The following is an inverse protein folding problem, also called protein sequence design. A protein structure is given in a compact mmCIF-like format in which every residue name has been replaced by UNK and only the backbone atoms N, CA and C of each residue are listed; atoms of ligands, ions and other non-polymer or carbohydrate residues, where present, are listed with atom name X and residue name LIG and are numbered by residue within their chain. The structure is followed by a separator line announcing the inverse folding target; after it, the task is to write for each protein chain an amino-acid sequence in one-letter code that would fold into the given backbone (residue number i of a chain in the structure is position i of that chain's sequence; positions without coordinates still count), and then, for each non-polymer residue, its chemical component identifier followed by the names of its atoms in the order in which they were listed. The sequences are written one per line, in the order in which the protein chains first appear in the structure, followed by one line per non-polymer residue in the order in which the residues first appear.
data_IF_233622914158
#
_entry.id   IF_233622914158
#
_cell.length_a   1.000
_cell.length_b   1.000
_cell.length_c   1.000
_cell.angle_alpha   90.00
_cell.angle_beta   90.00
_cell.angle_gamma   90.00
#
_symmetry.space_group_name_H-M   'P 1'
#
loop_
_entity.id
_entity.type
_entity.pdbx_description
1 polymer ?
#
# COMPACT_ATOMS: atom_id res chain seq x y z
N UNK A 1 -53.86 -32.47 12.72
CA UNK A 1 -52.46 -31.77 13.38
C UNK A 1 -52.73 -30.34 12.05
N UNK A 2 -52.78 -29.07 13.15
CA UNK A 2 -52.65 -27.75 11.98
C UNK A 2 -51.70 -27.15 12.92
N UNK A 3 -50.71 -26.72 11.73
CA UNK A 3 -49.37 -25.60 11.80
C UNK A 3 -50.23 -24.47 12.32
N UNK A 4 -50.35 -24.13 13.72
CA UNK A 4 -50.72 -22.64 14.25
C UNK A 4 -49.38 -21.92 13.57
N UNK A 5 -49.55 -20.71 12.78
CA UNK A 5 -49.42 -19.77 11.92
C UNK A 5 -49.18 -18.59 13.70
N UNK A 6 -47.86 -18.68 14.05
CA UNK A 6 -47.39 -17.77 15.39
C UNK A 6 -46.82 -16.20 14.46
N UNK A 7 -47.21 -15.19 15.10
CA UNK A 7 -46.67 -13.83 14.62
C UNK A 7 -45.97 -12.88 15.98
N UNK A 8 -45.07 -12.29 15.70
CA UNK A 8 -44.55 -11.74 16.86
C UNK A 8 -42.87 -11.93 16.46
N UNK A 9 -42.17 -10.91 17.10
CA UNK A 9 -40.79 -11.02 17.68
C UNK A 9 -40.30 -11.82 18.30
N UNK A 10 -40.61 -12.62 18.90
CA UNK A 10 -40.37 -13.74 19.88
C UNK A 10 -40.10 -15.17 18.92
N UNK A 11 -41.24 -15.06 17.36
CA UNK A 11 -40.67 -15.91 16.64
C UNK A 11 -39.40 -15.55 15.76
N UNK A 12 -39.11 -14.87 15.44
CA UNK A 12 -38.57 -14.14 13.96
C UNK A 12 -36.76 -13.47 15.50
N UNK A 13 -36.88 -13.94 16.55
CA UNK A 13 -35.71 -13.16 17.42
C UNK A 13 -34.37 -14.42 17.10
N UNK A 14 -35.70 -15.90 17.51
CA UNK A 14 -34.29 -17.14 17.37
C UNK A 14 -33.65 -17.40 15.57
N UNK A 15 -34.19 -16.71 14.43
CA UNK A 15 -33.83 -16.65 13.20
C UNK A 15 -32.57 -15.83 12.82
N UNK A 16 -32.97 -14.71 13.60
CA UNK A 16 -32.19 -13.37 13.80
C UNK A 16 -31.25 -13.78 14.04
N UNK A 17 -31.12 -14.53 15.16
CA UNK A 17 -30.00 -14.83 16.00
C UNK A 17 -29.12 -15.65 15.25
N UNK A 18 -29.78 -17.13 14.95
CA UNK A 18 -28.92 -17.73 14.02
C UNK A 18 -28.23 -17.07 13.07
N UNK A 19 -28.60 -15.73 11.93
CA UNK A 19 -28.34 -15.58 10.62
C UNK A 19 -26.85 -14.54 11.73
N UNK A 20 -27.23 -14.12 12.47
CA UNK A 20 -25.97 -13.27 13.33
C UNK A 20 -24.42 -14.24 13.31
N UNK A 21 -25.37 -15.27 14.09
CA UNK A 21 -24.48 -16.72 14.25
C UNK A 21 -23.28 -16.64 13.26
N UNK A 22 -24.25 -17.57 11.56
CA UNK A 22 -23.22 -17.27 10.63
C UNK A 22 -22.35 -15.89 10.19
N UNK A 23 -23.10 -14.92 10.36
CA UNK A 23 -21.97 -13.71 9.71
C UNK A 23 -21.11 -13.44 10.87
N UNK A 24 -20.99 -13.94 12.09
CA UNK A 24 -19.97 -13.75 12.72
C UNK A 24 -18.82 -15.38 12.65
N UNK A 25 -19.48 -16.32 12.41
CA UNK A 25 -18.68 -17.88 12.21
C UNK A 25 -17.83 -17.15 10.73
N UNK A 26 -18.08 -16.31 9.70
CA UNK A 26 -17.10 -16.06 8.55
C UNK A 26 -16.38 -14.69 8.98
N UNK A 27 -17.03 -13.41 9.61
CA UNK A 27 -16.74 -12.78 10.54
C UNK A 27 -16.80 -12.53 11.63
N UNK A 28 -15.83 -12.72 12.45
CA UNK A 28 -16.11 -12.31 13.68
C UNK A 28 -15.50 -11.44 14.43
N UNK A 29 -14.94 -10.14 13.22
CA UNK A 29 -14.73 -9.28 13.42
C UNK A 29 -15.91 -8.33 13.54
N UNK A 30 -16.98 -8.35 13.26
CA UNK A 30 -18.41 -7.46 12.86
C UNK A 30 -18.71 -6.71 14.19
N UNK A 31 -18.90 -5.81 14.14
CA UNK A 31 -19.34 -4.71 15.38
C UNK A 31 -21.03 -4.90 15.28
N UNK A 32 -21.29 -4.62 16.27
CA UNK A 32 -23.03 -4.67 16.74
C UNK A 32 -24.18 -3.72 15.59
N UNK A 33 -23.32 -2.91 15.40
CA UNK A 33 -23.78 -1.71 13.73
C UNK A 33 -23.91 -2.47 13.12
N UNK A 34 -22.43 -3.01 12.71
CA UNK A 34 -21.94 -3.63 11.46
C UNK A 34 -22.95 -5.14 10.79
N UNK A 35 -23.33 -5.59 12.05
CA UNK A 35 -24.26 -6.89 11.70
C UNK A 35 -25.80 -6.24 11.93
N UNK A 36 -25.83 -5.33 12.22
CA UNK A 36 -27.26 -4.19 11.61
C UNK A 36 -27.52 -3.69 10.51
N UNK A 37 -26.53 -3.08 10.36
CA UNK A 37 -26.41 -2.66 8.94
C UNK A 37 -26.42 -3.79 7.99
N UNK A 38 -25.44 -4.93 7.62
CA UNK A 38 -25.84 -6.09 7.02
C UNK A 38 -27.07 -6.56 6.66
N UNK A 39 -27.54 -6.85 8.08
CA UNK A 39 -29.02 -7.49 8.01
C UNK A 39 -30.08 -6.72 7.61
N UNK A 40 -29.49 -5.25 7.26
CA UNK A 40 -30.80 -4.51 6.70
C UNK A 40 -30.23 -3.76 5.63
N UNK A 41 -29.49 -4.27 4.91
CA UNK A 41 -28.94 -4.16 3.26
C UNK A 41 -29.27 -5.07 2.68
N UNK A 42 -29.27 -6.07 3.31
CA UNK A 42 -29.43 -7.70 2.75
C UNK A 42 -30.78 -7.94 2.69
N UNK A 43 -31.45 -7.67 3.12
CA UNK A 43 -33.17 -7.78 3.36
C UNK A 43 -33.46 -8.47 1.95
N UNK A 44 -34.79 -9.33 1.68
CA UNK A 44 -35.11 -9.12 0.88
C UNK A 44 -36.24 -8.48 0.81
N UNK A 45 -36.98 -7.47 -0.30
CA UNK A 45 -37.83 -6.13 -0.16
C UNK A 45 -39.45 -7.31 0.05
N UNK A 46 -40.59 -6.61 0.79
CA UNK A 46 -41.52 -7.71 0.90
C UNK A 46 -42.62 -7.94 -0.33
N UNK A 47 -43.28 -8.63 -0.20
CA UNK A 47 -44.09 -8.71 -1.02
C UNK A 47 -44.54 -7.53 -1.44
N UNK A 48 -45.22 -7.54 -2.47
CA UNK A 48 -46.28 -6.44 -3.20
C UNK A 48 -47.92 -6.87 -2.50
N UNK A 49 -48.19 -8.13 -1.99
CA UNK A 49 -49.34 -8.24 -1.88
C UNK A 49 -49.42 -8.17 0.03
N UNK A 50 -48.27 -7.75 0.40
CA UNK A 50 -48.18 -8.06 2.24
C UNK A 50 -48.49 -7.24 2.53
N UNK A 51 -49.02 -7.09 3.55
CA UNK A 51 -49.47 -5.06 5.08
C UNK A 51 -48.26 -4.90 5.19
N UNK A 52 -46.83 -5.45 4.61
CA UNK A 52 -46.23 -4.95 5.33
C UNK A 52 -45.24 -4.03 4.49
N UNK A 53 -44.51 -3.27 4.98
CA UNK A 53 -43.86 -2.13 4.18
C UNK A 53 -42.68 -1.55 5.53
N UNK A 54 -41.66 -0.78 4.49
CA UNK A 54 -40.46 -0.30 5.58
C UNK A 54 -40.74 0.66 6.73
N UNK A 55 -42.25 1.27 6.61
CA UNK A 55 -42.73 2.19 8.00
C UNK A 55 -43.09 1.09 8.53
N UNK A 56 -43.71 0.12 8.73
CA UNK A 56 -44.75 -0.88 9.45
C UNK A 56 -43.78 -1.93 10.31
N UNK A 57 -43.02 -2.68 9.23
CA UNK A 57 -42.62 -4.14 9.55
C UNK A 57 -41.07 -3.77 9.42
N UNK A 58 -40.11 -2.75 9.58
CA UNK A 58 -38.39 -2.81 9.47
C UNK A 58 -38.48 -2.86 7.64
N UNK A 59 -37.09 -3.17 7.79
CA UNK A 59 -36.34 -2.93 6.53
C UNK A 59 -36.45 -4.25 5.27
N UNK A 60 -36.97 -5.49 5.95
CA UNK A 60 -37.86 -6.28 5.01
C UNK A 60 -37.39 -7.42 5.47
N UNK A 61 -37.27 -8.90 4.66
CA UNK A 61 -37.45 -9.92 4.70
C UNK A 61 -35.85 -10.41 5.29
N UNK A 62 -35.18 -11.14 6.64
CA UNK A 62 -33.91 -11.33 6.74
C UNK A 62 -33.52 -12.33 5.55
N UNK A 63 -32.33 -12.13 4.98
CA UNK A 63 -32.06 -13.05 4.07
C UNK A 63 -30.72 -13.51 4.95
N UNK A 64 -30.55 -14.74 5.08
CA UNK A 64 -29.76 -15.83 5.59
C UNK A 64 -28.08 -15.69 4.62
N UNK A 65 -28.26 -15.91 3.18
CA UNK A 65 -27.90 -15.95 2.37
C UNK A 65 -26.91 -14.69 2.04
N UNK A 66 -27.40 -13.87 1.70
CA UNK A 66 -27.06 -12.31 1.21
C UNK A 66 -26.27 -11.98 2.69
N UNK A 67 -26.73 -12.20 3.71
CA UNK A 67 -26.23 -11.36 5.11
C UNK A 67 -24.92 -12.17 5.39
N UNK A 68 -24.74 -13.37 4.71
CA UNK A 68 -23.51 -14.37 5.22
C UNK A 68 -22.47 -14.11 3.97
N UNK A 69 -22.91 -13.82 3.03
CA UNK A 69 -21.81 -13.44 1.72
C UNK A 69 -21.58 -11.91 1.94
N UNK A 70 -22.33 -11.16 2.70
CA UNK A 70 -21.86 -9.53 2.60
C UNK A 70 -20.88 -9.36 4.11
N UNK A 71 -21.80 -10.29 5.14
CA UNK A 71 -20.45 -10.25 6.22
C UNK A 71 -18.85 -10.83 5.50
N UNK A 72 -18.66 -11.94 5.22
CA UNK A 72 -17.64 -12.13 4.31
C UNK A 72 -16.73 -11.50 3.91
N UNK A 73 -17.42 -10.32 2.82
CA UNK A 73 -17.19 -9.48 1.93
C UNK A 73 -16.29 -8.71 3.04
N UNK A 74 -16.94 -8.36 4.03
CA UNK A 74 -16.45 -7.11 5.27
C UNK A 74 -15.37 -7.41 6.26
N UNK A 75 -14.43 -8.53 5.23
CA UNK A 75 -13.51 -9.54 6.42
C UNK A 75 -12.42 -8.58 6.66
N UNK A 76 -11.59 -7.63 7.06
CA UNK A 76 -10.86 -6.79 7.08
C UNK A 76 -9.64 -7.50 7.60
N UNK A 77 -8.30 -7.37 6.46
CA UNK A 77 -7.15 -7.80 5.90
C UNK A 77 -6.93 -6.42 7.00
N UNK A 78 -5.03 -6.82 7.26
CA UNK A 78 -4.36 -5.44 7.56
C UNK A 78 -2.86 -6.13 7.42
N UNK A 79 -2.23 -5.06 6.25
CA UNK A 79 -0.80 -5.39 5.60
C UNK A 79 0.01 -4.32 6.28
N UNK A 80 1.20 -4.45 6.09
CA UNK A 80 2.24 -3.38 5.96
C UNK A 80 2.63 -3.06 4.69
N UNK A 81 2.97 -2.20 4.34
CA UNK A 81 3.19 -1.64 3.08
C UNK A 81 4.23 -2.56 2.13
N UNK A 82 5.38 -2.53 2.68
CA UNK A 82 6.67 -3.77 2.53
C UNK A 82 6.97 -4.27 3.59
N UNK A 83 7.85 -5.22 3.47
CA UNK A 83 8.95 -6.22 4.66
C UNK A 83 9.83 -5.38 4.88
N UNK A 84 10.84 -4.59 3.78
CA UNK A 84 11.47 -3.82 4.27
C UNK A 84 11.68 -2.37 3.77
N UNK A 85 12.23 -0.99 4.26
CA UNK A 85 12.83 -0.16 3.55
C UNK A 85 14.58 0.14 4.16
N UNK A 86 15.01 0.84 2.72
CA UNK A 86 16.20 1.48 3.39
C UNK A 86 16.84 2.80 3.31
N UNK A 87 17.05 3.40 4.10
CA UNK A 87 16.87 4.92 4.42
C UNK A 87 18.09 5.59 5.01
N UNK A 88 18.68 6.80 4.72
CA UNK A 88 19.67 7.44 5.19
C UNK A 88 19.37 8.24 6.72
N UNK A 89 20.44 8.13 7.41
CA UNK A 89 20.19 8.95 8.79
C UNK A 89 19.20 10.82 8.51
N UNK A 90 19.98 10.90 7.14
CA UNK A 90 19.84 12.06 6.83
C UNK A 90 18.34 12.34 6.24
N UNK A 91 17.49 11.01 6.73
CA UNK A 91 15.90 10.92 6.45
C UNK A 91 15.21 11.83 7.37
N UNK A 92 15.61 12.09 8.49
CA UNK A 92 14.54 12.61 9.61
C UNK A 92 13.52 11.53 10.50
N UNK A 93 12.43 11.40 9.14
CA UNK A 93 11.47 10.80 9.90
C UNK A 93 10.91 9.66 8.69
N UNK A 94 10.85 8.37 9.75
CA UNK A 94 10.88 7.45 9.04
C UNK A 94 9.09 6.92 8.95
N UNK A 95 8.65 6.41 8.16
CA UNK A 95 7.50 5.97 8.12
C UNK A 95 7.10 4.60 7.39
N UNK A 96 6.76 3.76 8.53
CA UNK A 96 6.11 2.64 7.84
C UNK A 96 4.52 2.19 8.11
N UNK A 97 3.83 2.31 6.36
CA UNK A 97 2.77 2.68 6.55
C UNK A 97 2.35 0.73 6.43
N UNK A 98 0.96 1.04 7.19
CA UNK A 98 -0.30 -0.32 7.27
C UNK A 98 -1.38 0.48 6.66
N UNK A 99 -2.21 -0.67 5.91
CA UNK A 99 -3.64 -0.43 5.00
C UNK A 99 -4.77 -1.44 5.80
N UNK A 100 -5.64 -1.19 5.69
CA UNK A 100 -6.34 -1.96 5.89
C UNK A 100 -7.58 -1.93 4.83
N UNK A 101 -7.80 -3.35 4.20
CA UNK A 101 -8.46 -3.61 3.49
C UNK A 101 -10.01 -2.64 3.06
N UNK A 102 -10.99 -2.69 4.64
CA UNK A 102 -11.89 -1.84 4.30
C UNK A 102 -12.10 -1.10 5.74
N UNK A 103 -12.43 -0.56 5.44
CA UNK A 103 -13.26 0.65 6.81
C UNK A 103 -13.77 -0.11 7.84
N UNK A 104 -13.33 0.05 9.02
CA UNK A 104 -13.91 0.04 10.44
C UNK A 104 -14.64 1.19 10.96
N UNK A 105 -15.73 0.49 11.62
CA UNK A 105 -16.42 2.19 12.46
C UNK A 105 -16.29 1.85 14.00
N UNK A 106 -14.73 0.87 14.12
CA UNK A 106 -14.54 0.72 15.59
C UNK A 106 -12.39 1.21 15.28
N UNK A 107 -11.77 1.48 16.28
CA UNK A 107 -10.68 1.71 16.20
C UNK A 107 -10.09 0.16 15.96
N UNK A 108 -9.04 -0.03 15.34
CA UNK A 108 -8.27 -1.03 15.24
C UNK A 108 -6.43 -1.00 15.93
N UNK A 109 -6.43 -1.55 16.88
CA UNK A 109 -5.49 -1.04 17.64
C UNK A 109 -4.37 -2.40 17.61
N UNK A 110 -2.97 -2.03 17.38
CA UNK A 110 -2.03 -3.36 16.80
C UNK A 110 -0.92 -3.04 17.21
N UNK A 111 -0.74 -3.93 18.47
CA UNK A 111 0.68 -3.43 19.17
C UNK A 111 1.95 -4.19 18.23
N UNK A 112 2.78 -3.11 18.66
CA UNK A 112 4.18 -3.97 17.76
C UNK A 112 5.52 -3.69 18.83
N UNK A 113 5.89 -4.23 18.84
CA UNK A 113 7.47 -4.69 19.05
C UNK A 113 9.15 -4.31 18.68
N UNK A 114 9.62 -3.50 19.15
CA UNK A 114 11.32 -2.91 18.46
C UNK A 114 12.06 -3.40 18.64
N UNK A 115 13.16 -3.83 17.61
CA UNK A 115 14.58 -4.24 17.82
C UNK A 115 15.77 -4.01 16.83
N UNK A 116 16.62 -4.95 16.55
CA UNK A 116 17.32 -4.65 15.83
C UNK A 116 18.31 -4.13 16.27
N UNK A 117 20.14 -3.86 15.25
CA UNK A 117 21.19 -3.36 16.03
C UNK A 117 21.72 -1.51 16.06
N UNK A 118 20.30 -1.00 15.90
CA UNK A 118 20.36 0.36 15.49
C UNK A 118 19.64 0.57 16.68
N UNK A 119 20.18 1.28 18.28
CA UNK A 119 19.92 1.34 19.36
C UNK A 119 18.99 3.37 19.31
N UNK A 120 18.79 3.47 20.75
CA UNK A 120 18.08 4.92 21.50
C UNK A 120 19.15 6.24 20.84
N UNK A 121 20.70 5.70 20.44
CA UNK A 121 21.22 6.71 19.83
C UNK A 121 20.75 7.08 18.48
N UNK A 122 20.18 6.02 18.11
CA UNK A 122 20.28 6.48 16.64
C UNK A 122 18.60 6.39 15.69
N UNK A 123 17.99 6.50 16.68
CA UNK A 123 16.35 6.70 16.45
C UNK A 123 15.32 6.73 17.93
N UNK A 124 14.01 7.51 18.08
CA UNK A 124 13.36 7.79 19.20
C UNK A 124 11.98 6.34 19.21
N UNK A 125 12.16 5.27 18.21
CA UNK A 125 11.13 4.54 18.49
C UNK A 125 11.42 3.30 18.65
N UNK A 126 10.26 3.03 20.15
CA UNK A 126 10.30 2.40 21.14
C UNK A 126 8.70 0.80 21.02
N UNK A 127 8.45 0.02 21.52
CA UNK A 127 7.53 -0.57 21.41
C UNK A 127 6.42 0.24 21.66
N UNK A 128 5.69 0.21 20.80
CA UNK A 128 4.00 0.76 21.00
C UNK A 128 2.94 -0.08 20.32
N UNK A 129 1.53 0.77 20.19
CA UNK A 129 0.56 0.30 20.00
C UNK A 129 0.03 1.52 18.57
N UNK A 130 -0.05 0.93 17.51
CA UNK A 130 -0.39 1.55 15.87
C UNK A 130 -1.92 1.50 16.26
N UNK A 131 -2.82 2.58 15.60
CA UNK A 131 -4.07 2.77 15.81
C UNK A 131 -4.48 3.35 14.62
N UNK A 132 -5.32 2.57 13.81
CA UNK A 132 -6.22 3.18 12.78
C UNK A 132 -7.33 2.95 13.17
N UNK A 133 -7.62 5.03 13.17
CA UNK A 133 -8.99 5.20 13.78
C UNK A 133 -9.95 4.89 13.12
N UNK A 134 -11.45 4.68 13.60
CA UNK A 134 -12.67 4.51 13.08
C UNK A 134 -12.93 5.58 12.15
N UNK A 135 -13.29 5.15 10.31
CA UNK A 135 -13.38 5.51 9.57
C UNK A 135 -12.50 5.82 8.39
N UNK A 136 -11.33 5.64 9.16
CA UNK A 136 -9.87 5.32 8.07
C UNK A 136 -9.39 3.97 7.35
N UNK A 137 -8.78 3.83 7.00
CA UNK A 137 -8.37 2.74 6.43
C UNK A 137 -6.64 2.76 5.93
N UNK A 138 -5.64 3.42 6.98
CA UNK A 138 -4.92 3.55 6.99
C UNK A 138 -4.12 3.65 8.07
N UNK A 139 -2.79 3.62 8.33
CA UNK A 139 -2.30 4.17 9.92
C UNK A 139 -0.77 4.05 9.35
N UNK A 140 0.32 4.79 9.98
CA UNK A 140 1.74 4.81 10.10
C UNK A 140 2.48 4.31 11.68
N UNK A 141 3.15 3.63 11.57
CA UNK A 141 4.22 3.80 12.38
C UNK A 141 5.63 4.82 11.72
N UNK A 142 5.80 5.71 12.94
CA UNK A 142 6.44 6.86 12.31
C UNK A 142 7.57 7.27 13.54
N UNK A 143 8.70 7.68 13.58
CA UNK A 143 10.01 7.82 14.27
C UNK A 143 10.55 8.57 13.53
N UNK A 144 11.46 9.41 14.35
CA UNK A 144 12.70 9.83 13.85
C UNK A 144 14.12 9.13 13.93
N UNK A 145 14.96 9.14 13.12
CA UNK A 145 16.47 9.07 13.35
C UNK A 145 16.92 10.23 13.68
N UNK A 146 18.20 9.87 14.32
CA UNK A 146 19.04 11.01 15.09
C UNK A 146 20.32 10.91 13.95
N UNK A 147 20.69 11.59 13.24
CA UNK A 147 22.13 12.00 12.22
C UNK A 147 23.04 12.65 13.51
N UNK A 148 23.52 12.02 12.98
CA UNK A 148 25.29 12.88 14.03
C UNK A 148 26.37 12.40 12.75
N UNK A 149 27.49 12.76 13.84
CA UNK A 149 28.89 12.56 12.63
C UNK A 149 29.79 11.75 12.72
N UNK A 150 29.49 10.73 13.58
CA UNK A 150 29.95 9.58 13.89
C UNK A 150 29.80 8.41 12.96
N UNK A 151 30.72 8.08 12.20
CA UNK A 151 30.86 6.67 10.94
C UNK A 151 30.30 5.72 11.50
N UNK A 152 29.24 5.24 10.94
CA UNK A 152 28.65 3.97 11.84
C UNK A 152 28.64 3.04 10.24
N UNK A 153 28.78 1.59 10.78
CA UNK A 153 28.35 0.61 9.98
C UNK A 153 26.58 0.59 9.28
N UNK A 154 26.17 -0.01 8.46
CA UNK A 154 24.86 0.21 8.25
C UNK A 154 23.77 -0.64 9.32
N UNK A 155 22.64 -0.32 9.77
CA UNK A 155 22.49 -0.66 10.86
C UNK A 155 20.42 -1.03 10.82
N UNK A 156 20.09 -1.63 11.78
CA UNK A 156 18.58 -2.33 11.44
C UNK A 156 17.60 -1.94 12.18
N UNK A 157 16.39 -1.44 11.96
CA UNK A 157 15.41 -1.22 13.28
C UNK A 157 14.44 -2.20 12.75
N UNK A 158 13.89 -2.97 13.35
CA UNK A 158 12.77 -4.37 13.10
C UNK A 158 11.80 -4.26 14.10
N UNK A 159 10.50 -3.64 13.10
CA UNK A 159 9.26 -3.87 14.11
C UNK A 159 8.50 -4.99 13.63
N UNK A 160 7.94 -5.67 14.41
CA UNK A 160 7.30 -6.55 14.54
C UNK A 160 5.90 -6.17 14.96
N UNK A 161 4.69 -6.48 14.13
CA UNK A 161 3.23 -6.47 14.78
C UNK A 161 3.00 -7.81 15.17
N UNK A 162 2.37 -7.46 16.36
CA UNK A 162 1.35 -8.59 17.52
C UNK A 162 0.09 -8.76 16.63
N UNK A 163 -1.16 -8.99 17.41
CA UNK A 163 -2.32 -9.53 16.89
C UNK A 163 -2.92 -8.01 17.00
N UNK A 164 -3.76 -8.28 16.14
CA UNK A 164 -4.91 -7.12 16.19
C UNK A 164 -5.94 -7.27 17.22
N UNK A 165 -6.26 -6.34 17.71
CA UNK A 165 -7.20 -5.93 19.08
C UNK A 165 -8.46 -6.59 18.89
N UNK A 166 -9.41 -6.40 20.12
CA UNK A 166 -10.53 -7.02 19.63
C UNK A 166 -10.79 -8.66 20.46
N UNK A 167 -11.56 -9.15 20.62
CA UNK A 167 -12.07 -10.68 21.07
C UNK A 167 -13.70 -10.94 20.27
N UNK A 168 -13.62 -12.26 18.92
CA UNK A 168 -12.21 -11.91 18.55
C UNK A 168 -11.35 -10.63 17.86
N UNK A 169 -10.21 -11.20 17.06
CA UNK A 169 -9.77 -9.45 16.49
C UNK A 169 -10.27 -9.23 15.37
N UNK A 170 -10.56 -7.24 15.54
CA UNK A 170 -10.82 -6.96 14.20
C UNK A 170 -10.89 -7.00 13.05
N UNK A 171 -9.43 -7.28 12.89
CA UNK A 171 -8.70 -7.60 11.48
C UNK A 171 -7.59 -8.85 11.50
N UNK A 172 -7.72 -9.32 10.53
CA UNK A 172 -6.51 -10.56 10.29
C UNK A 172 -5.38 -9.76 9.58
N UNK A 173 -4.42 -10.05 10.21
CA UNK A 173 -2.81 -9.67 9.77
C UNK A 173 -2.44 -10.61 8.20
N UNK A 174 -2.06 -9.97 6.81
CA UNK A 174 -1.70 -10.27 6.09
C UNK A 174 -0.56 -10.07 5.35
N UNK A 175 0.32 -10.75 4.63
CA UNK A 175 1.54 -10.46 3.86
C UNK A 175 2.67 -10.11 5.38
N UNK A 176 3.61 -9.16 5.49
CA UNK A 176 4.72 -9.74 6.35
C UNK A 176 4.24 -8.88 7.27
N UNK A 177 4.60 -10.04 8.60
CA UNK A 177 4.21 -8.88 9.86
C UNK A 177 5.11 -8.64 10.95
N UNK A 178 6.47 -8.79 9.53
CA UNK A 178 8.14 -7.51 10.19
C UNK A 178 8.13 -6.99 9.25
N UNK A 179 8.88 -5.74 9.48
CA UNK A 179 9.50 -4.36 8.56
C UNK A 179 10.36 -4.18 9.23
N UNK A 180 12.09 -4.44 8.54
CA UNK A 180 13.15 -4.06 8.69
C UNK A 180 13.65 -2.54 7.76
N UNK A 181 13.72 -1.94 8.76
CA UNK A 181 14.61 -0.49 8.34
C UNK A 181 15.87 -0.53 8.43
N UNK A 182 16.91 -0.55 7.20
CA UNK A 182 18.14 -0.23 7.17
C UNK A 182 18.17 1.01 6.91
N UNK A 183 19.20 1.33 8.38
CA UNK A 183 19.80 2.68 8.02
C UNK A 183 21.09 2.94 7.80
N UNK A 184 21.27 3.59 6.78
CA UNK A 184 22.61 3.89 6.21
C UNK A 184 23.37 5.26 6.73
N UNK A 185 24.30 5.24 7.16
CA UNK A 185 25.02 6.43 7.82
C UNK A 185 24.85 7.53 6.53
N UNK A 186 25.12 8.71 6.85
CA UNK A 186 24.94 10.20 6.35
C UNK A 186 26.25 10.43 5.68
N UNK A 187 27.50 9.60 5.56
CA UNK A 187 28.77 9.37 5.07
C UNK A 187 28.37 8.52 3.78
N UNK A 188 27.17 7.86 3.71
CA UNK A 188 27.49 6.93 2.66
C UNK A 188 26.16 7.12 1.64
N UNK A 189 26.50 7.29 0.40
CA UNK A 189 25.24 7.52 -0.66
C UNK A 189 24.42 6.64 -0.74
N UNK A 190 23.18 6.97 -0.50
CA UNK A 190 22.28 6.12 -0.90
C UNK A 190 21.55 6.69 -1.86
N UNK A 191 21.48 5.64 -3.18
CA UNK A 191 21.14 5.75 -4.58
C UNK A 191 19.62 5.09 -4.44
N UNK A 192 19.00 5.65 -5.29
CA UNK A 192 17.24 5.27 -5.69
C UNK A 192 16.81 5.41 -6.96
N UNK A 193 16.33 4.65 -7.45
CA UNK A 193 15.44 4.78 -9.00
C UNK A 193 13.99 5.41 -8.55
N UNK A 194 13.41 6.44 -9.40
CA UNK A 194 11.86 6.99 -9.10
C UNK A 194 11.44 6.94 -10.44
N UNK A 195 10.10 7.68 -10.47
CA UNK A 195 9.28 7.35 -11.68
C UNK A 195 9.65 8.64 -13.11
N UNK A 196 9.79 7.83 -14.05
CA UNK A 196 9.61 8.27 -14.92
C UNK A 196 8.96 9.20 -15.60
N UNK A 197 9.52 9.92 -16.81
CA UNK A 197 8.61 11.06 -17.36
C UNK A 197 8.76 10.45 -18.83
N UNK A 198 7.19 10.77 -19.82
CA UNK A 198 7.59 10.68 -21.00
C UNK A 198 7.17 12.35 -21.95
N UNK A 199 7.71 12.10 -22.88
CA UNK A 199 7.58 13.26 -23.72
C UNK A 199 7.42 12.92 -25.16
N UNK A 200 6.68 13.70 -26.07
CA UNK A 200 6.80 13.70 -27.41
C UNK A 200 8.00 14.48 -27.89
N UNK A 201 9.03 13.94 -28.73
CA UNK A 201 10.04 15.11 -29.39
C UNK A 201 9.44 14.16 -30.86
N UNK A 202 9.30 15.53 -32.24
CA UNK A 202 8.73 14.61 -33.29
C UNK A 202 8.72 13.23 -33.21
N UNK A 203 9.25 12.48 -34.40
CA UNK A 203 9.36 10.77 -34.39
C UNK A 203 9.57 10.25 -33.21
N UNK A 204 10.03 10.82 -31.97
CA UNK A 204 10.62 10.23 -30.87
C UNK A 204 9.80 10.24 -29.65
N UNK A 205 9.88 9.17 -28.80
CA UNK A 205 9.54 9.38 -27.48
C UNK A 205 10.87 9.18 -26.50
N UNK A 206 10.85 10.64 -25.66
CA UNK A 206 12.04 11.17 -25.22
C UNK A 206 11.72 10.70 -23.54
N UNK A 207 12.19 9.45 -22.75
CA UNK A 207 11.97 9.14 -21.64
C UNK A 207 13.13 8.92 -20.95
N UNK A 208 12.62 10.12 -19.39
CA UNK A 208 13.71 10.04 -18.44
C UNK A 208 13.40 9.38 -17.08
N UNK A 209 14.43 8.84 -16.17
CA UNK A 209 14.11 8.07 -14.86
C UNK A 209 15.06 8.52 -13.70
N UNK A 210 14.58 9.23 -13.01
CA UNK A 210 15.49 10.14 -11.98
C UNK A 210 15.87 8.97 -11.09
N UNK A 211 17.11 9.06 -11.42
CA UNK A 211 17.95 8.71 -10.24
C UNK A 211 18.48 9.52 -8.81
N UNK A 212 18.54 9.33 -7.48
CA UNK A 212 17.95 10.24 -6.83
C UNK A 212 19.09 9.58 -5.57
N UNK A 213 19.93 10.39 -4.84
CA UNK A 213 20.69 10.41 -4.02
C UNK A 213 20.66 11.67 -3.04
N UNK A 214 20.72 10.43 -1.82
CA UNK A 214 20.61 10.93 -0.56
C UNK A 214 22.22 10.36 0.53
N UNK A 215 22.00 10.93 1.63
CA UNK A 215 22.61 10.51 2.22
C UNK A 215 24.52 11.34 1.95
N UNK A 216 25.36 11.05 2.21
CA UNK A 216 26.85 11.31 1.39
C UNK A 216 26.74 11.76 0.48
N UNK A 217 27.14 13.09 0.36
CA UNK A 217 27.02 13.87 -0.60
C UNK A 217 28.51 14.79 -0.82
N UNK A 218 29.15 14.69 0.54
CA UNK A 218 30.71 15.40 0.18
C UNK A 218 31.92 14.65 -1.15
N UNK A 219 31.44 13.47 -1.15
CA UNK A 219 32.31 12.83 -2.44
C UNK A 219 31.70 12.82 -3.46
N UNK A 220 32.02 12.59 -4.80
CA UNK A 220 31.19 11.74 -5.68
C UNK A 220 30.82 10.24 -5.57
N UNK A 221 29.74 9.76 -6.42
CA UNK A 221 29.15 8.43 -6.29
C UNK A 221 28.90 8.05 -7.66
N UNK A 222 28.75 6.46 -7.90
CA UNK A 222 28.11 6.11 -9.48
C UNK A 222 27.14 5.09 -9.14
N UNK A 223 26.50 4.67 -9.87
CA UNK A 223 25.59 3.50 -10.16
C UNK A 223 25.79 3.00 -11.66
N UNK A 224 25.61 1.78 -11.72
CA UNK A 224 25.38 1.22 -13.53
C UNK A 224 23.76 1.01 -13.36
N UNK A 225 23.38 1.30 -14.44
CA UNK A 225 21.95 0.74 -14.68
C UNK A 225 22.08 0.29 -15.95
N UNK A 226 20.85 -0.99 -15.96
CA UNK A 226 20.45 -1.59 -17.60
C UNK A 226 19.29 -1.08 -17.60
N UNK A 227 18.72 -1.27 -19.28
CA UNK A 227 17.45 -0.28 -19.62
C UNK A 227 16.75 -2.11 -20.38
N UNK A 228 16.53 -2.80 -19.91
CA UNK A 228 15.33 -3.80 -20.55
C UNK A 228 14.06 -3.48 -21.01
N UNK A 229 13.69 -2.98 -22.31
CA UNK A 229 12.58 -2.59 -23.13
C UNK A 229 12.50 -3.94 -23.97
N UNK A 230 10.83 -4.16 -23.84
CA UNK A 230 9.69 -5.23 -24.74
C UNK A 230 9.40 -4.20 -25.91
N UNK A 231 10.71 -3.79 -26.83
CA UNK A 231 10.58 -3.27 -28.27
C UNK A 231 10.89 -3.85 -29.03
N UNK A 232 9.98 -3.55 -30.48
CA UNK A 232 9.89 -4.75 -31.47
C UNK A 232 11.46 -4.82 -32.38
N UNK A 233 12.50 -3.95 -31.87
CA UNK A 233 13.65 -3.90 -32.57
C UNK A 233 14.62 -2.62 -31.86
N UNK A 234 15.70 -3.43 -31.50
CA UNK A 234 17.11 -2.77 -30.75
C UNK A 234 17.42 -1.49 -30.49
N UNK A 235 16.80 -1.06 -29.06
CA UNK A 235 17.49 0.27 -28.00
C UNK A 235 19.00 0.15 -28.04
N UNK A 236 19.54 0.62 -28.78
CA UNK A 236 21.12 1.02 -28.48
C UNK A 236 21.61 1.04 -27.26
N UNK A 237 20.69 1.72 -26.06
CA UNK A 237 21.49 2.01 -24.69
C UNK A 237 20.86 1.12 -23.73
N UNK A 238 21.36 -0.46 -23.63
CA UNK A 238 21.14 -1.29 -22.56
C UNK A 238 21.60 -1.56 -21.25
N UNK A 239 22.81 -0.55 -20.78
CA UNK A 239 23.66 -0.38 -20.03
C UNK A 239 24.40 1.38 -20.38
N UNK A 240 24.69 1.90 -18.63
CA UNK A 240 25.38 2.89 -18.20
C UNK A 240 26.02 2.72 -17.38
N UNK A 241 26.12 4.02 -17.06
CA UNK A 241 26.87 4.73 -15.66
C UNK A 241 26.23 5.70 -15.19
N UNK A 242 25.61 5.88 -14.26
CA UNK A 242 25.20 7.62 -13.62
C UNK A 242 26.10 7.70 -12.38
N UNK A 243 26.68 8.81 -12.81
CA UNK A 243 27.91 9.71 -12.34
C UNK A 243 27.72 10.80 -11.49
N UNK A 244 27.34 10.91 -10.12
CA UNK A 244 27.20 12.08 -9.14
C UNK A 244 28.67 13.02 -8.79
N UNK A 245 28.89 14.25 -9.21
CA UNK A 245 29.73 14.52 -8.48
C UNK A 245 29.04 15.25 -6.78
N UNK A 246 30.14 15.70 -6.45
CA UNK A 246 29.94 16.67 -5.24
C UNK A 246 28.88 17.27 -4.85
N UNK A 247 27.65 17.26 -3.92
CA UNK A 247 26.75 18.22 -3.66
C UNK A 247 25.63 17.76 -4.83
N UNK A 248 26.02 16.63 -6.07
CA UNK A 248 24.70 16.00 -6.56
C UNK A 248 23.49 15.18 -6.07
N UNK A 249 22.14 15.77 -6.18
CA UNK A 249 21.57 14.90 -5.60
C UNK A 249 20.38 14.24 -6.41
N UNK A 250 20.45 14.82 -7.38
CA UNK A 250 19.70 13.56 -8.75
C UNK A 250 20.24 13.36 -9.88
N UNK A 251 20.18 12.43 -11.20
CA UNK A 251 19.95 12.52 -12.34
C UNK A 251 19.14 11.88 -13.07
N UNK A 252 19.12 12.22 -14.23
CA UNK A 252 18.39 11.16 -15.44
C UNK A 252 19.07 10.23 -16.07
N UNK A 253 18.47 9.39 -15.99
CA UNK A 253 18.61 8.05 -17.25
C UNK A 253 17.49 8.12 -18.10
N UNK A 254 18.28 8.63 -19.53
CA UNK A 254 17.60 8.83 -20.80
C UNK A 254 17.70 8.01 -21.79
N UNK A 255 16.62 7.81 -22.33
CA UNK A 255 16.47 7.17 -23.63
C UNK A 255 15.33 7.78 -24.49
N UNK A 256 15.88 7.25 -25.59
CA UNK A 256 14.95 7.84 -26.78
C UNK A 256 14.65 6.78 -27.90
N UNK A 257 13.54 6.32 -28.16
CA UNK A 257 12.55 5.90 -28.84
C UNK A 257 11.71 6.13 -29.76
N UNK A 258 12.19 5.36 -31.40
CA UNK A 258 11.42 5.56 -32.51
C UNK A 258 10.14 5.34 -31.86
N UNK A 259 8.79 6.24 -32.01
CA UNK A 259 7.84 6.14 -32.54
C UNK A 259 7.55 4.84 -32.78
N UNK A 260 7.98 4.38 -34.24
CA UNK A 260 7.47 3.20 -35.50
C UNK A 260 8.27 2.66 -34.52
N UNK A 261 8.74 1.94 -33.48
CA UNK A 261 9.33 1.03 -32.67
C UNK A 261 8.27 0.91 -31.40
N UNK A 262 7.62 1.09 -31.23
CA UNK A 262 6.68 0.93 -30.33
C UNK A 262 4.96 0.32 -30.44
N UNK A 263 5.29 -1.08 -30.11
CA UNK A 263 4.55 -1.81 -30.07
C UNK A 263 3.15 -1.28 -29.46
N UNK A 264 1.98 -2.85 -28.72
CA UNK A 264 0.94 -2.37 -28.54
C UNK A 264 1.06 -2.14 -26.47
N UNK A 265 1.99 -2.32 -26.30
CA UNK A 265 2.37 -2.07 -25.35
C UNK A 265 3.73 -2.21 -24.95
N UNK A 266 4.65 -1.19 -25.18
CA UNK A 266 5.92 -1.30 -24.76
C UNK A 266 6.06 -0.90 -23.36
N UNK A 267 7.01 -1.63 -22.72
CA UNK A 267 7.08 -1.42 -21.43
C UNK A 267 9.02 -1.13 -21.02
N UNK A 268 9.29 0.29 -20.50
CA UNK A 268 10.96 -0.10 -20.05
C UNK A 268 11.37 -0.44 -18.81
N UNK A 269 11.93 -1.20 -18.58
CA UNK A 269 12.49 -1.51 -16.86
C UNK A 269 13.85 -0.78 -16.94
N UNK A 270 14.04 0.03 -15.90
CA UNK A 270 15.46 0.44 -15.89
C UNK A 270 15.97 -0.25 -14.84
N UNK A 271 17.07 -0.72 -14.23
CA UNK A 271 17.28 -1.65 -12.66
C UNK A 271 18.86 -1.32 -13.07
N UNK A 272 19.12 -0.33 -11.99
CA UNK A 272 20.55 -0.46 -10.66
C UNK A 272 21.00 -1.04 -10.40
N UNK A 273 22.67 -1.40 -10.36
CA UNK A 273 22.98 -2.06 -9.87
C UNK A 273 24.67 -1.91 -9.97
N UNK A 274 25.52 -2.48 -9.24
CA UNK A 274 26.94 -2.44 -8.91
C UNK A 274 27.32 -0.21 -8.49
N UNK A 275 26.80 0.03 -7.55
CA UNK A 275 26.91 1.04 -6.77
C UNK A 275 28.68 1.06 -6.73
N UNK A 276 29.33 2.39 -6.95
CA UNK A 276 30.37 2.59 -6.09
C UNK A 276 30.79 2.44 -4.85
N UNK A 277 31.92 1.95 -4.68
CA UNK A 277 32.34 1.64 -3.35
C UNK A 277 31.79 2.63 -2.02
N UNK A 278 31.30 3.92 -2.39
CA UNK A 278 30.79 4.89 -1.14
C UNK A 278 29.50 4.92 -1.38
N UNK A 279 29.03 4.27 -2.48
CA UNK A 279 27.47 3.99 -2.33
C UNK A 279 26.75 3.11 -2.19
N UNK A 280 25.29 2.73 -1.52
CA UNK A 280 24.86 1.30 -1.65
C UNK A 280 23.38 1.92 -2.17
N UNK A 281 22.47 0.61 -2.76
CA UNK A 281 21.21 0.95 -3.22
C UNK A 281 20.09 0.94 -2.17
N UNK A 282 19.38 1.61 -2.13
CA UNK A 282 18.10 1.45 -1.81
C UNK A 282 17.09 0.95 -2.17
N UNK A 283 15.54 1.28 -1.29
CA UNK A 283 14.92 0.02 -1.75
C UNK A 283 14.20 0.01 -2.99
N UNK A 284 14.55 1.04 -3.76
CA UNK A 284 13.89 1.26 -5.33
C UNK A 284 15.11 1.35 -6.03
N UNK A 285 15.15 -0.14 -6.80
CA UNK A 285 16.51 -0.33 -7.37
C UNK A 285 16.04 -0.46 -8.92
N UNK A 286 14.25 -0.72 -9.48
CA UNK A 286 13.76 -0.89 -10.49
C UNK A 286 12.43 -0.20 -10.59
N UNK A 287 12.43 0.45 -12.05
CA UNK A 287 11.92 1.59 -12.23
C UNK A 287 10.70 1.24 -13.34
N UNK A 288 9.75 1.01 -13.69
CA UNK A 288 8.84 0.74 -15.07
C UNK A 288 8.07 1.63 -14.99
N UNK A 289 7.96 2.02 -16.82
CA UNK A 289 6.98 2.70 -17.61
C UNK A 289 6.46 2.05 -18.65
N UNK A 290 5.45 2.23 -18.86
CA UNK A 290 4.92 1.79 -19.80
C UNK A 290 4.36 3.18 -20.69
N UNK A 291 4.68 3.20 -21.67
CA UNK A 291 4.06 4.35 -22.56
C UNK A 291 3.08 3.57 -23.44
N UNK A 292 1.87 4.11 -23.23
CA UNK A 292 0.51 4.04 -23.77
C UNK A 292 0.00 5.09 -24.90
N UNK A 293 0.22 4.13 -25.92
CA UNK A 293 -0.69 5.34 -27.58
C UNK A 293 -1.66 6.16 -26.95
N UNK A 294 -2.55 5.80 -25.61
CA UNK A 294 -4.04 6.68 -25.81
C UNK A 294 -3.86 7.57 -24.37
N UNK A 295 -2.92 8.04 -23.95
CA UNK A 295 -2.95 8.29 -22.44
C UNK A 295 -3.30 10.06 -23.42
N UNK A 296 -2.72 10.68 -24.42
CA UNK A 296 -2.57 12.00 -24.97
C UNK A 296 -4.02 12.53 -25.20
N UNK A 297 -5.36 11.79 -25.60
CA UNK A 297 -6.34 12.77 -25.77
C UNK A 297 -7.14 13.33 -25.35
N UNK A 298 -6.64 13.65 -23.84
CA UNK A 298 -7.59 14.21 -23.00
C UNK A 298 -7.76 15.69 -22.79
N UNK A 299 -6.52 16.66 -23.63
CA UNK A 299 -6.16 17.79 -23.56
C UNK A 299 -6.84 18.47 -24.95
N UNK A 300 -7.72 18.29 -26.00
CA UNK A 300 -8.30 18.73 -26.84
C UNK A 300 -9.53 19.91 -26.21
N UNK A 301 -9.40 20.97 -26.09
CA UNK A 301 -10.82 21.72 -25.44
C UNK A 301 -12.10 21.89 -26.87
N UNK A 302 -12.92 21.10 -26.83
CA UNK A 302 -14.20 20.98 -27.76
C UNK A 302 -14.56 22.71 -27.53
N UNK A 303 -14.30 23.09 -28.79
CA UNK A 303 -14.69 24.36 -29.77
C UNK A 303 -15.35 24.11 -30.81
N UNK A 304 -16.83 24.24 -29.68
CA UNK A 304 -18.26 24.38 -30.62
C UNK A 304 -17.79 25.55 -31.23
N UNK A 305 -18.30 25.59 -32.63
CA UNK A 305 -18.74 26.60 -32.96
C UNK A 305 -20.45 25.80 -34.09
#
# INVERSE_FOLDING_TARGET
DGYAAYNGTSMASPHVAGIVSLMLSVNPGLSNTEVLDILQDTVTPFPGYSDCSTSTCGAGIVNAGNAVEEAARRVRTLALGSAAQTVSETTGTVSIPLSLSVVSNQNISVPYTVSGTAGGSDHDLTNGTLTIPAGATSANISFNLVNDSVTEPAETIIVTLGTPGGTPPRATLTGPTTHTVTVIDSGTSLLNIGTASVSENGSNYEVAFTVTRQGGLSSTASVSYTIEADLATDVELLAGTVNFAASETSKSVTATIAKSEVGTAPALIVSLSSPSSSAVLGSNTSARLVIDLDQFFLFLPIIRR
#
